data_IF_604835896036
#
_entry.id   IF_604835896036
#
_cell.length_a   1.000
_cell.length_b   1.000
_cell.length_c   1.000
_cell.angle_alpha   90.00
_cell.angle_beta   90.00
_cell.angle_gamma   90.00
#
_symmetry.space_group_name_H-M   'P 1'
#
loop_
_entity.id
_entity.type
_entity.pdbx_description
1 polymer ?
#
# COMPACT_ATOMS: atom_id res chain seq x y z
N UNK A 1 29.71 -3.87 -16.41
CA UNK A 1 28.84 -3.63 -15.46
C UNK A 1 27.74 -3.50 -16.12
N UNK A 2 26.87 -4.63 -16.05
CA UNK A 2 25.19 -3.68 -16.92
C UNK A 2 24.63 -2.79 -15.97
N UNK A 3 24.18 -1.98 -16.47
CA UNK A 3 23.87 -0.96 -15.84
C UNK A 3 22.38 -0.87 -15.53
N UNK A 4 21.77 -1.70 -14.46
CA UNK A 4 21.02 -1.70 -13.79
C UNK A 4 19.96 -0.50 -14.50
N UNK A 5 18.90 -0.91 -14.97
CA UNK A 5 17.85 0.06 -15.43
C UNK A 5 17.25 0.82 -14.31
N UNK A 6 16.54 1.77 -14.55
CA UNK A 6 16.07 2.92 -12.83
C UNK A 6 14.53 2.02 -12.85
N UNK A 7 13.98 1.29 -13.49
CA UNK A 7 12.77 0.45 -12.90
C UNK A 7 13.44 -0.42 -12.19
N UNK A 8 14.22 -1.09 -12.67
CA UNK A 8 14.37 -2.58 -11.57
C UNK A 8 15.11 -1.86 -10.36
N UNK A 9 16.01 -0.75 -10.44
CA UNK A 9 16.42 -0.17 -9.09
C UNK A 9 15.25 0.39 -8.20
N UNK A 10 14.26 1.15 -9.14
CA UNK A 10 12.70 1.67 -8.37
C UNK A 10 11.64 0.42 -7.07
N UNK A 11 11.98 -0.56 -8.10
CA UNK A 11 11.15 -1.96 -7.73
C UNK A 11 11.78 -2.61 -6.39
N UNK A 12 13.03 -2.89 -6.54
CA UNK A 12 13.69 -3.24 -5.23
C UNK A 12 13.98 -1.90 -4.22
N UNK A 13 14.00 -0.63 -4.07
CA UNK A 13 13.97 0.30 -3.47
C UNK A 13 12.74 -0.27 -2.83
N UNK A 14 11.37 -0.31 -3.55
CA UNK A 14 10.27 0.21 -2.95
C UNK A 14 9.90 -1.39 -2.62
N UNK A 15 10.24 -2.54 -2.74
CA UNK A 15 9.90 -3.91 -2.12
C UNK A 15 11.42 -3.38 -1.14
N UNK A 16 12.39 -2.70 -0.61
CA UNK A 16 13.07 -2.52 0.54
C UNK A 16 12.43 -1.77 1.21
N UNK A 17 11.63 -1.17 0.77
CA UNK A 17 10.86 -0.15 1.92
C UNK A 17 9.85 -0.08 3.46
N UNK A 18 9.76 -2.18 3.40
CA UNK A 18 8.87 -3.03 3.79
C UNK A 18 7.51 -1.98 4.12
N UNK A 19 6.79 -1.03 3.26
CA UNK A 19 5.40 -1.00 3.24
C UNK A 19 4.82 -2.41 2.80
N UNK A 20 3.63 -2.95 3.60
CA UNK A 20 3.09 -4.12 3.25
C UNK A 20 1.58 -3.52 3.36
N UNK A 21 0.68 -4.25 2.20
CA UNK A 21 -0.58 -4.07 2.56
C UNK A 21 -1.20 -4.61 3.61
N UNK A 22 -1.91 -3.05 4.13
CA UNK A 22 -2.84 -3.51 5.77
C UNK A 22 -2.06 -2.82 6.72
N UNK A 23 -0.55 -1.95 5.61
CA UNK A 23 -0.16 -0.64 6.97
C UNK A 23 -0.82 0.31 6.97
N UNK A 24 -0.80 0.90 8.42
CA UNK A 24 -1.14 2.60 7.98
C UNK A 24 0.24 3.46 8.07
N UNK A 25 -0.18 4.18 6.81
CA UNK A 25 1.12 4.89 6.58
C UNK A 25 0.46 6.57 6.59
N UNK A 26 1.48 7.79 6.86
CA UNK A 26 1.39 8.84 6.51
C UNK A 26 1.73 9.33 5.15
N UNK A 27 1.13 10.35 4.51
CA UNK A 27 1.71 10.59 3.54
C UNK A 27 2.86 11.84 4.22
N UNK A 28 3.97 12.20 3.68
CA UNK A 28 5.11 13.20 4.49
C UNK A 28 5.13 14.17 3.32
N UNK A 29 5.33 14.30 2.11
CA UNK A 29 5.35 15.01 1.56
C UNK A 29 4.73 14.91 -0.26
N UNK A 30 4.86 15.61 -0.97
CA UNK A 30 3.90 16.18 -2.53
C UNK A 30 4.86 15.03 -3.05
N UNK A 31 4.68 14.39 -4.34
CA UNK A 31 5.64 14.39 -5.29
C UNK A 31 4.74 14.89 -6.38
N UNK A 32 6.05 15.22 -7.79
CA UNK A 32 5.31 15.97 -8.90
C UNK A 32 5.48 14.54 -9.85
N UNK A 33 4.27 14.95 -10.95
CA UNK A 33 3.74 13.90 -11.69
C UNK A 33 5.39 13.79 -12.43
N UNK A 34 5.62 12.71 -12.69
CA UNK A 34 6.48 11.98 -13.37
C UNK A 34 8.27 11.87 -12.27
N UNK A 35 7.39 12.79 -10.69
CA UNK A 35 8.76 12.31 -9.90
C UNK A 35 8.58 10.42 -9.32
N UNK A 36 9.59 9.84 -10.77
CA UNK A 36 9.93 8.88 -9.91
C UNK A 36 8.78 7.39 -9.43
N UNK A 37 7.75 7.04 -10.42
CA UNK A 37 7.20 5.14 -10.34
C UNK A 37 7.30 5.42 -12.18
N UNK A 38 8.14 4.47 -12.58
CA UNK A 38 7.86 4.51 -13.69
C UNK A 38 6.90 4.50 -14.78
N UNK A 39 6.56 5.95 -16.11
CA UNK A 39 5.69 6.00 -16.25
C UNK A 39 4.69 5.29 -17.24
N UNK A 40 3.69 4.98 -17.19
CA UNK A 40 2.57 5.17 -18.40
C UNK A 40 1.19 4.64 -18.14
N UNK A 41 0.59 6.33 -18.46
CA UNK A 41 -0.63 5.89 -18.74
C UNK A 41 -1.75 5.44 -17.36
N UNK A 42 -1.17 5.01 -16.09
CA UNK A 42 -2.37 4.48 -15.11
C UNK A 42 -1.81 5.66 -13.75
N UNK A 43 -0.67 6.08 -13.97
CA UNK A 43 -1.12 7.68 -13.24
C UNK A 43 -1.31 8.72 -13.99
N UNK A 44 -1.62 8.30 -15.37
CA UNK A 44 -2.82 9.31 -15.21
C UNK A 44 -4.21 8.93 -14.88
N UNK A 45 -4.07 10.25 -13.84
CA UNK A 45 -5.40 10.84 -14.06
C UNK A 45 -6.64 9.94 -13.30
N UNK A 46 -6.68 8.56 -12.73
CA UNK A 46 -7.79 8.18 -12.10
C UNK A 46 -8.87 9.48 -11.35
N UNK A 47 -8.90 10.70 -12.22
CA UNK A 47 -9.74 11.56 -11.62
C UNK A 47 -8.75 13.07 -10.37
N UNK A 48 -7.56 12.61 -10.34
CA UNK A 48 -6.74 13.65 -9.59
C UNK A 48 -5.87 14.27 -10.72
N UNK A 49 -6.41 15.51 -11.36
CA UNK A 49 -5.16 16.50 -11.92
C UNK A 49 -5.14 17.57 -11.01
N UNK A 50 -5.90 17.74 -10.29
CA UNK A 50 -6.12 18.98 -8.58
C UNK A 50 -4.90 18.16 -7.76
N UNK A 51 -3.40 18.90 -8.26
CA UNK A 51 -2.33 19.04 -7.02
C UNK A 51 -2.70 19.89 -6.27
N UNK A 52 -3.85 20.68 -6.11
CA UNK A 52 -4.74 21.32 -4.81
C UNK A 52 -5.23 20.33 -3.92
N UNK A 53 -5.52 19.15 -4.48
CA UNK A 53 -6.00 18.04 -3.15
C UNK A 53 -4.30 16.94 -3.01
N UNK A 54 -3.78 17.04 -3.36
CA UNK A 54 -2.36 16.35 -3.24
C UNK A 54 -1.70 17.04 -2.07
N UNK A 55 -1.57 18.39 -1.71
CA UNK A 55 -1.80 19.43 -0.76
C UNK A 55 -2.25 18.65 0.50
N UNK A 56 -3.65 18.67 0.11
CA UNK A 56 -4.67 18.20 1.54
C UNK A 56 -4.54 16.75 1.71
N UNK A 57 -3.33 15.89 1.73
CA UNK A 57 -3.13 14.69 1.98
C UNK A 57 -1.94 14.78 2.44
N UNK A 58 -0.78 15.68 2.51
CA UNK A 58 0.60 15.79 3.38
C UNK A 58 -0.28 15.78 5.03
N UNK A 59 0.28 14.74 5.48
CA UNK A 59 0.13 14.35 7.36
C UNK A 59 -0.74 13.21 7.50
N UNK A 60 -1.98 13.50 6.86
CA UNK A 60 -2.41 12.70 6.84
C UNK A 60 -2.36 11.13 6.60
N UNK A 61 -2.99 10.23 7.64
CA UNK A 61 -2.78 8.54 7.48
C UNK A 61 -3.58 8.22 6.86
N UNK A 62 -3.50 7.07 6.43
CA UNK A 62 -4.24 6.23 5.13
C UNK A 62 -3.92 4.30 5.25
N UNK A 63 -4.83 3.60 4.87
CA UNK A 63 -4.44 2.39 4.98
C UNK A 63 -3.58 2.20 3.71
N UNK A 64 -2.67 1.11 3.50
CA UNK A 64 -2.43 0.37 2.40
C UNK A 64 -3.40 -0.54 1.63
N UNK A 65 -3.89 -0.51 0.56
CA UNK A 65 -4.94 -1.87 0.30
C UNK A 65 -4.45 -2.37 -0.95
N UNK A 66 -3.17 -1.51 -1.73
CA UNK A 66 -2.66 -2.73 -2.74
C UNK A 66 -1.34 -1.88 -3.15
N UNK A 67 -0.36 -2.99 -3.22
CA UNK A 67 1.41 -2.40 -4.17
C UNK A 67 1.10 -3.48 -5.62
N UNK A 68 1.45 -2.26 -6.06
CA UNK A 68 1.88 -2.28 -7.74
C UNK A 68 3.47 -2.62 -7.28
N UNK A 69 3.51 -2.53 -9.10
CA UNK A 69 5.21 -2.57 -9.52
C UNK A 69 6.28 -1.09 -9.33
N UNK A 70 4.63 -0.28 -9.51
CA UNK A 70 5.35 1.05 -9.10
C UNK A 70 4.64 1.98 -8.56
N UNK A 71 4.30 1.52 -7.37
CA UNK A 71 3.24 2.38 -7.10
C UNK A 71 2.10 1.76 -5.49
N UNK A 72 2.02 2.16 -4.46
CA UNK A 72 1.10 2.13 -3.33
C UNK A 72 -0.41 2.90 -3.51
N UNK A 73 -1.61 1.71 -3.24
CA UNK A 73 -2.75 2.47 -3.24
C UNK A 73 -3.31 2.73 -1.64
N UNK A 74 -3.77 3.82 -1.68
CA UNK A 74 -4.45 3.93 -0.03
C UNK A 74 -5.88 3.89 -0.47
N UNK A 75 -6.37 3.49 0.93
CA UNK A 75 -7.68 4.26 1.49
C UNK A 75 -8.06 4.65 2.70
N UNK A 76 -7.98 6.16 2.41
CA UNK A 76 -9.38 6.72 3.92
C UNK A 76 -9.79 5.99 4.71
N UNK A 77 -10.35 5.31 5.65
CA UNK A 77 -11.14 4.85 6.42
C UNK A 77 -12.52 5.35 6.06
N UNK A 78 -12.77 6.87 5.67
CA UNK A 78 -14.02 7.72 5.40
C UNK A 78 -14.49 7.98 4.51
N UNK A 79 -13.75 7.77 3.21
CA UNK A 79 -13.93 8.05 2.18
C UNK A 79 -13.47 6.90 1.13
N UNK A 80 -14.20 6.75 -0.16
CA UNK A 80 -14.67 5.89 -0.95
C UNK A 80 -13.07 5.87 -2.21
N UNK A 81 -12.78 7.12 -2.17
CA UNK A 81 -11.26 7.62 -2.94
C UNK A 81 -10.05 7.06 -2.33
N UNK A 82 -9.16 6.36 -3.80
CA UNK A 82 -7.90 5.03 -3.33
C UNK A 82 -6.79 6.23 -4.01
N UNK A 83 -6.35 6.84 -3.09
CA UNK A 83 -5.05 7.41 -4.06
C UNK A 83 -4.03 6.58 -4.25
N UNK A 84 -3.57 7.20 -5.34
CA UNK A 84 -2.07 6.30 -5.51
C UNK A 84 -0.93 7.37 -5.10
N UNK A 85 0.14 6.46 -4.21
CA UNK A 85 1.51 7.27 -3.88
C UNK A 85 2.45 6.32 -4.41
N UNK A 86 3.51 6.97 -4.40
CA UNK A 86 5.22 6.82 -4.39
C UNK A 86 5.40 5.88 -2.95
N UNK A 87 6.37 4.93 -2.89
CA UNK A 87 6.87 4.52 -1.64
C UNK A 87 7.40 5.58 -1.03
N UNK A 88 8.76 6.42 -1.63
CA UNK A 88 9.13 7.69 -1.21
C UNK A 88 8.20 8.55 -0.57
N UNK A 89 7.11 8.94 -0.66
CA UNK A 89 6.29 9.59 -0.05
C UNK A 89 5.85 9.41 1.57
N UNK A 90 5.58 8.01 1.82
CA UNK A 90 4.88 7.48 2.83
C UNK A 90 5.96 7.47 3.72
N UNK A 91 4.91 7.36 5.21
CA UNK A 91 5.83 6.97 6.26
C UNK A 91 5.35 5.40 7.22
N UNK A 92 5.33 4.80 7.25
CA UNK A 92 5.13 3.71 8.00
C UNK A 92 4.63 3.78 9.59
N UNK A 93 3.01 4.06 9.92
CA UNK A 93 2.84 4.78 11.42
C UNK A 93 2.38 3.47 12.05
N UNK A 94 1.61 2.60 11.43
CA UNK A 94 1.61 1.50 11.90
C UNK A 94 1.74 0.23 11.16
N UNK A 95 2.37 -0.88 11.53
CA UNK A 95 2.16 -2.37 10.34
C UNK A 95 1.03 -2.89 10.62
N UNK A 96 0.86 -3.21 9.61
CA UNK A 96 -0.61 -4.49 9.74
C UNK A 96 -0.69 -5.23 10.60
N UNK A 97 -1.41 -6.04 11.41
CA UNK A 97 -1.41 -6.84 12.31
C UNK A 97 -1.02 -8.32 11.32
N UNK A 98 0.20 -8.44 11.68
CA UNK A 98 0.59 -9.98 11.12
C UNK A 98 -0.92 -10.72 11.24
N UNK A 99 -1.36 -11.43 10.59
CA UNK A 99 -2.55 -12.68 10.50
C UNK A 99 -1.49 -14.33 10.76
N UNK A 100 -1.73 -14.45 12.22
CA UNK A 100 -1.08 -15.29 12.48
C UNK A 100 -1.85 -16.69 11.68
N UNK A 101 -0.81 -17.27 11.42
CA UNK A 101 -1.15 -18.56 10.61
C UNK A 101 -1.11 -20.03 11.52
N UNK A 102 -1.31 -20.92 11.61
CA UNK A 102 -1.89 -22.12 12.29
C UNK A 102 -1.82 -22.82 10.88
N UNK A 103 -0.93 -24.07 11.44
CA UNK A 103 -0.45 -24.70 10.73
C UNK A 103 -1.39 -26.36 11.20
N UNK A 104 -2.89 -26.57 10.41
CA UNK A 104 -3.70 -27.34 11.05
C UNK A 104 -3.67 -28.48 9.72
N UNK A 105 -3.14 -29.74 10.61
CA UNK A 105 -3.41 -30.88 9.16
C UNK A 105 -2.83 -30.70 8.05
N UNK A 106 -1.51 -29.88 7.93
CA UNK A 106 -1.11 -29.51 6.64
C UNK A 106 -1.28 -28.58 5.66
N UNK A 107 -2.48 -27.61 6.05
CA UNK A 107 -2.81 -26.57 6.09
C UNK A 107 -2.93 -25.19 6.88
N UNK A 108 -2.37 -24.31 6.20
CA UNK A 108 -2.14 -22.95 6.77
C UNK A 108 -3.92 -22.59 6.82
N UNK A 109 -4.32 -21.96 7.82
CA UNK A 109 -5.39 -21.22 8.47
C UNK A 109 -4.77 -20.01 9.56
N UNK A 110 -6.18 -19.48 9.01
CA UNK A 110 -5.50 -17.65 9.44
C UNK A 110 -6.45 -18.12 10.96
N UNK A 111 -6.03 -17.25 11.92
CA UNK A 111 -6.71 -17.02 13.31
C UNK A 111 -8.47 -16.55 13.02
N UNK A 112 -8.28 -15.37 11.76
CA UNK A 112 -9.99 -15.04 11.92
C UNK A 112 -10.59 -15.86 11.37
N UNK A 113 -10.13 -17.17 10.78
CA UNK A 113 -10.63 -17.93 9.65
C UNK A 113 -10.81 -19.05 10.43
N UNK A 114 -10.13 -19.35 11.41
CA UNK A 114 -10.44 -20.12 12.90
C UNK A 114 -11.94 -19.74 13.41
N UNK A 115 -11.43 -19.01 13.63
CA UNK A 115 -12.67 -17.59 14.92
C UNK A 115 -14.10 -17.62 14.47
N UNK A 116 -14.01 -17.09 13.16
CA UNK A 116 -14.94 -17.85 12.48
C UNK A 116 -16.16 -18.77 12.64
N UNK A 117 -15.10 -19.38 12.03
CA UNK A 117 -15.56 -21.51 12.10
C UNK A 117 -16.09 -21.55 13.36
N UNK A 118 -15.51 -21.48 14.23
CA UNK A 118 -15.83 -21.75 15.87
C UNK A 118 -16.99 -21.05 16.07
N UNK A 119 -17.67 -19.75 15.91
CA UNK A 119 -18.54 -19.43 16.10
C UNK A 119 -19.69 -20.03 15.51
N UNK A 120 -19.42 -20.20 13.83
CA UNK A 120 -20.42 -20.88 13.30
C UNK A 120 -21.04 -22.22 14.07
N UNK A 121 -19.82 -22.92 14.34
CA UNK A 121 -20.18 -24.13 15.06
C UNK A 121 -20.95 -24.26 16.43
N UNK A 122 -21.12 -22.97 17.19
CA UNK A 122 -21.56 -22.57 18.72
C UNK A 122 -23.08 -22.14 18.26
N UNK A 123 -23.52 -21.89 17.20
CA UNK A 123 -24.92 -21.53 16.98
C UNK A 123 -25.54 -22.87 16.83
#
# INVERSE_FOLDING_TARGET
>A
MDNMDIKTAYCVMQAASGIEVGDTVKVLREFRHNEMGFGSDTCQSYGWDSFVEKKKMQGKEFIVIEIGHNFVKLRLPEHPYTPIFPFFALEIVKKAKSEKMLNIKGNMWSEATIAEALRKHAE
#
